data_IF_325692039299
#
_entry.id   IF_325692039299
#
_cell.length_a   1.000
_cell.length_b   1.000
_cell.length_c   1.000
_cell.angle_alpha   90.00
_cell.angle_beta   90.00
_cell.angle_gamma   90.00
#
_symmetry.space_group_name_H-M   'P 1'
#
loop_
_entity.id
_entity.type
_entity.pdbx_description
1 polymer ?
#
# COMPACT_ATOMS: atom_id res chain seq x y z
N UNK A 1 0.93 3.05 -19.49
CA UNK A 1 0.73 4.23 -17.79
C UNK A 1 0.18 2.61 -16.98
N UNK A 2 1.55 2.41 -16.31
CA UNK A 2 0.94 1.10 -15.22
C UNK A 2 0.04 1.90 -13.54
N UNK A 3 -0.43 3.03 -13.74
CA UNK A 3 -0.93 3.47 -12.39
C UNK A 3 -2.03 3.16 -12.76
N UNK A 4 -2.17 2.58 -10.89
CA UNK A 4 -3.63 2.44 -10.41
C UNK A 4 -4.19 3.38 -10.19
N UNK A 5 -5.77 2.59 -10.80
CA UNK A 5 -6.99 3.85 -11.11
C UNK A 5 -7.87 3.50 -10.20
N UNK A 6 -8.48 3.82 -10.03
CA UNK A 6 -10.46 3.21 -9.47
C UNK A 6 -11.03 2.17 -10.75
N UNK A 7 -11.73 1.44 -10.18
CA UNK A 7 -12.14 -0.05 -10.99
C UNK A 7 -11.39 -0.84 -11.40
N UNK A 8 -10.00 -0.54 -11.38
CA UNK A 8 -9.21 -1.59 -11.74
C UNK A 8 -9.39 -2.81 -11.18
N UNK A 9 -9.08 -3.71 -11.43
CA UNK A 9 -9.12 -5.38 -11.01
C UNK A 9 -7.71 -5.11 -10.64
N UNK A 10 -7.72 -5.82 -9.26
CA UNK A 10 -6.17 -6.38 -8.46
C UNK A 10 -6.46 -7.50 -8.09
N UNK A 11 -5.24 -8.15 -8.20
CA UNK A 11 -4.79 -9.44 -7.65
C UNK A 11 -3.86 -9.46 -6.73
N UNK A 12 -4.61 -9.61 -5.22
CA UNK A 12 -4.02 -9.23 -4.18
C UNK A 12 -3.63 -11.22 -3.55
N UNK A 13 -2.65 -11.79 -3.30
CA UNK A 13 -1.86 -12.50 -2.69
C UNK A 13 -2.78 -12.59 -1.24
N UNK A 14 -3.50 -14.07 -0.86
CA UNK A 14 -3.76 -13.74 0.67
C UNK A 14 -2.91 -14.36 1.61
N UNK A 15 -2.95 -13.46 2.97
CA UNK A 15 -2.24 -13.72 3.78
C UNK A 15 -1.65 -15.27 4.29
N UNK A 16 -0.49 -15.14 4.33
CA UNK A 16 0.53 -16.80 4.54
C UNK A 16 1.59 -16.62 5.67
N UNK A 17 1.94 -17.66 6.25
CA UNK A 17 3.15 -17.50 6.94
C UNK A 17 4.29 -16.35 6.19
N UNK A 18 4.59 -16.43 5.34
CA UNK A 18 6.04 -15.22 4.65
C UNK A 18 5.25 -14.27 4.76
N UNK A 19 3.95 -13.61 4.88
CA UNK A 19 3.54 -12.65 5.07
C UNK A 19 4.10 -11.44 5.86
N UNK A 20 4.68 -12.41 7.67
CA UNK A 20 4.88 -11.64 8.64
C UNK A 20 6.66 -11.09 7.83
N UNK A 21 7.22 -11.49 7.35
CA UNK A 21 8.33 -11.36 7.13
C UNK A 21 8.19 -9.37 6.27
N UNK A 22 7.36 -9.51 5.73
CA UNK A 22 6.50 -7.99 5.14
C UNK A 22 5.83 -7.65 5.61
N UNK A 23 6.26 -7.49 6.99
CA UNK A 23 5.15 -6.65 7.97
C UNK A 23 6.16 -5.18 8.65
N UNK A 24 5.40 -4.21 8.62
CA UNK A 24 5.69 -2.94 8.85
C UNK A 24 4.92 -2.25 9.89
N UNK A 25 5.38 -1.77 11.26
CA UNK A 25 4.77 -0.68 12.01
C UNK A 25 4.95 0.42 11.63
N UNK A 26 3.64 1.26 11.68
CA UNK A 26 3.41 2.68 11.26
C UNK A 26 3.09 3.16 12.16
N UNK A 27 4.10 4.17 12.53
CA UNK A 27 3.93 5.67 13.55
C UNK A 27 3.09 6.95 12.82
N UNK A 28 2.25 7.47 13.84
CA UNK A 28 1.79 9.06 13.15
C UNK A 28 1.31 9.47 14.58
N UNK A 29 1.18 10.91 14.49
CA UNK A 29 0.70 11.54 15.23
C UNK A 29 -1.05 12.22 14.38
N UNK A 30 -1.86 12.25 15.33
CA UNK A 30 -3.44 12.68 14.99
C UNK A 30 -3.90 12.75 15.96
N UNK A 31 -4.78 14.40 16.15
CA UNK A 31 -5.64 14.77 17.15
C UNK A 31 -4.53 14.83 18.49
N UNK A 32 -3.44 15.14 18.83
CA UNK A 32 -2.45 15.15 19.90
C UNK A 32 -2.09 13.92 19.76
N UNK A 33 -3.06 12.46 19.93
CA UNK A 33 -2.27 11.44 20.09
C UNK A 33 -1.26 10.84 18.72
N UNK A 34 -0.31 10.10 19.27
CA UNK A 34 0.68 9.40 18.70
C UNK A 34 -0.15 7.68 18.60
N UNK A 35 -0.48 7.51 17.41
CA UNK A 35 -1.24 6.37 16.61
C UNK A 35 -0.16 5.61 16.34
N UNK A 36 -0.56 4.59 16.25
CA UNK A 36 0.19 3.19 15.92
C UNK A 36 -0.93 2.21 14.97
N UNK A 37 -0.04 1.12 14.05
CA UNK A 37 -1.11 0.49 13.32
C UNK A 37 -0.13 -0.53 12.31
N UNK A 38 -0.42 -1.76 12.24
CA UNK A 38 0.51 -2.68 11.68
C UNK A 38 -0.04 -2.51 9.77
N UNK A 39 0.90 -2.69 9.14
CA UNK A 39 0.60 -2.93 7.57
C UNK A 39 1.48 -4.41 7.40
N UNK A 40 0.89 -4.84 6.41
CA UNK A 40 2.17 -5.97 5.80
C UNK A 40 2.12 -5.37 4.20
N UNK A 41 3.10 -5.21 4.03
CA UNK A 41 3.38 -4.87 2.49
C UNK A 41 3.04 -5.95 1.40
N UNK A 42 2.34 -6.26 0.43
CA UNK A 42 2.28 -6.96 -0.64
C UNK A 42 2.23 -6.58 -1.99
N UNK A 43 2.55 -7.59 -2.59
CA UNK A 43 2.91 -7.55 -4.16
C UNK A 43 1.47 -6.99 -4.83
N UNK A 44 0.55 -6.46 -5.56
CA UNK A 44 -0.27 -6.82 -5.90
C UNK A 44 0.12 -6.96 -7.53
N UNK A 45 -1.31 -7.40 -8.18
CA UNK A 45 -1.10 -7.93 -9.73
C UNK A 45 -2.21 -6.63 -10.19
N UNK A 46 -2.29 -5.53 -11.03
CA UNK A 46 -2.92 -4.93 -11.64
C UNK A 46 -3.43 -5.82 -13.15
N UNK A 47 -4.54 -6.39 -13.11
CA UNK A 47 -4.59 -7.21 -14.25
C UNK A 47 -4.95 -6.56 -15.19
N UNK A 48 -5.79 -5.18 -14.59
CA UNK A 48 -6.61 -4.61 -15.64
C UNK A 48 -5.77 -3.81 -16.47
N UNK A 49 -4.64 -3.32 -15.74
CA UNK A 49 -3.36 -2.71 -16.87
C UNK A 49 -2.06 -3.66 -17.44
N UNK A 50 -2.55 -4.72 -17.58
CA UNK A 50 -1.45 -5.99 -18.32
C UNK A 50 -0.57 -6.37 -17.21
N UNK A 51 -1.57 -6.76 -15.87
CA UNK A 51 -0.48 -7.66 -15.13
C UNK A 51 0.88 -6.94 -14.66
N UNK A 52 0.68 -5.78 -14.53
CA UNK A 52 1.75 -4.91 -13.96
C UNK A 52 1.93 -4.82 -12.18
N UNK A 53 2.85 -5.11 -11.74
CA UNK A 53 2.92 -5.11 -10.03
C UNK A 53 2.69 -3.69 -9.90
N UNK A 54 2.11 -3.88 -8.84
CA UNK A 54 1.09 -2.28 -7.89
C UNK A 54 1.73 -2.68 -6.45
N UNK A 55 2.42 -1.89 -5.61
CA UNK A 55 2.75 -1.98 -3.70
C UNK A 55 1.59 -1.65 -3.49
N UNK A 56 1.06 -2.54 -2.63
CA UNK A 56 -0.17 -2.42 -1.59
C UNK A 56 0.01 -2.24 -0.11
N UNK A 57 -0.43 -1.30 0.65
CA UNK A 57 0.06 -1.47 1.67
C UNK A 57 -1.35 -2.33 2.57
N UNK A 58 -1.60 -3.24 3.72
CA UNK A 58 -3.11 -3.73 4.19
C UNK A 58 -2.50 -3.71 5.66
N UNK A 59 -3.41 -2.61 6.54
CA UNK A 59 -3.60 -3.14 7.16
C UNK A 59 -4.13 -4.31 7.86
N UNK A 60 -3.61 -4.61 9.18
CA UNK A 60 -3.36 -6.18 9.95
C UNK A 60 -5.32 -6.57 9.83
N UNK A 61 -6.49 -5.81 10.41
CA UNK A 61 -7.82 -6.68 10.30
C UNK A 61 -7.91 -6.46 9.14
N UNK A 62 -7.39 -5.97 7.98
CA UNK A 62 -8.07 -6.20 6.64
C UNK A 62 -7.49 -7.17 5.93
N UNK A 63 -6.41 -7.65 6.38
CA UNK A 63 -5.60 -8.42 5.70
C UNK A 63 -5.39 -10.14 6.60
N UNK A 64 -5.11 -10.33 7.85
CA UNK A 64 -5.20 -11.66 8.57
C UNK A 64 -6.43 -11.80 9.70
N UNK A 65 -7.02 -10.80 9.83
CA UNK A 65 -8.25 -11.27 11.03
C UNK A 65 -9.47 -11.65 9.56
N UNK A 66 -9.70 -12.54 9.43
CA UNK A 66 -10.79 -13.02 8.76
C UNK A 66 -12.20 -12.74 9.15
N UNK A 67 -12.47 -12.53 10.90
CA UNK A 67 -13.02 -12.54 11.41
C UNK A 67 -13.53 -10.85 11.67
N UNK A 68 -12.76 -9.88 11.27
CA UNK A 68 -12.96 -8.74 10.99
C UNK A 68 -14.16 -8.08 10.07
N UNK A 69 -14.90 -7.50 9.80
CA UNK A 69 -15.96 -7.20 9.11
C UNK A 69 -15.07 -5.82 7.65
N UNK A 70 -14.34 -5.88 8.01
CA UNK A 70 -13.56 -4.83 7.02
C UNK A 70 -12.76 -6.03 6.34
N UNK A 71 -12.07 -7.50 6.64
CA UNK A 71 -11.53 -8.64 5.81
C UNK A 71 -11.37 -8.08 4.00
N UNK A 72 -10.67 -7.92 3.81
CA UNK A 72 -9.86 -8.20 2.23
C UNK A 72 -11.50 -9.14 1.66
N UNK A 73 -11.69 -10.04 1.88
CA UNK A 73 -12.52 -10.66 1.35
C UNK A 73 -13.99 -11.37 1.67
N UNK A 74 -14.23 -9.74 2.21
CA UNK A 74 -15.74 -9.05 2.65
C UNK A 74 -16.03 -7.66 1.67
N UNK A 75 -14.86 -7.16 1.16
CA UNK A 75 -14.74 -6.28 0.15
C UNK A 75 -16.09 -6.31 -1.43
N UNK A 76 -17.49 -5.70 -1.37
CA UNK A 76 -17.82 -5.94 -2.16
C UNK A 76 -17.36 -5.99 -3.91
N UNK A 77 -17.41 -7.37 -4.43
CA UNK A 77 -17.07 -7.74 -5.68
C UNK A 77 -15.87 -8.55 -5.38
N UNK A 78 -15.28 -8.55 -4.03
CA UNK A 78 -14.17 -9.31 -3.53
C UNK A 78 -14.55 -11.01 -4.19
N UNK A 79 -13.68 -11.70 -5.21
CA UNK A 79 -13.65 -12.69 -4.62
C UNK A 79 -12.24 -13.75 -4.85
N UNK A 80 -12.35 -15.05 -3.99
CA UNK A 80 -11.04 -15.65 -3.93
C UNK A 80 -10.82 -16.52 -4.82
N UNK A 81 -9.74 -16.80 -5.23
CA UNK A 81 -8.94 -17.92 -6.56
C UNK A 81 -7.78 -18.25 -6.03
N UNK A 82 -7.70 -19.47 -5.62
CA UNK A 82 -6.86 -20.45 -5.03
C UNK A 82 -6.35 -19.03 -4.02
N UNK A 83 -5.18 -19.21 -4.04
CA UNK A 83 -4.76 -18.49 -2.63
C UNK A 83 -4.64 -16.58 -2.75
N UNK A 84 -5.30 -16.26 -3.54
CA UNK A 84 -5.35 -14.69 -4.06
C UNK A 84 -6.52 -14.05 -3.83
N UNK A 85 -6.63 -13.19 -3.90
CA UNK A 85 -8.42 -12.49 -3.53
C UNK A 85 -7.92 -11.77 -4.90
N UNK A 86 -9.25 -11.38 -5.61
CA UNK A 86 -9.11 -10.45 -6.81
C UNK A 86 -10.67 -9.47 -6.75
N UNK A 87 -9.82 -8.11 -6.36
CA UNK A 87 -10.76 -7.57 -6.02
C UNK A 87 -10.61 -5.93 -7.13
N UNK A 88 -11.83 -5.05 -7.29
CA UNK A 88 -11.58 -4.34 -7.62
C UNK A 88 -11.10 -2.83 -6.70
N UNK A 89 -10.67 -1.75 -7.27
CA UNK A 89 -9.70 -0.82 -6.62
C UNK A 89 -11.49 0.14 -6.65
N UNK A 90 -11.99 0.45 -5.30
CA UNK A 90 -13.33 1.22 -4.73
C UNK A 90 -13.06 2.05 -3.80
N UNK A 91 -13.77 2.93 -3.67
CA UNK A 91 -13.40 4.01 -2.33
C UNK A 91 -12.95 3.68 -0.91
N UNK A 92 -12.80 1.58 -0.98
CA UNK A 92 -12.58 1.41 0.48
C UNK A 92 -10.75 1.58 0.08
N UNK A 93 -10.01 1.60 -0.91
CA UNK A 93 -9.01 1.77 -0.89
C UNK A 93 -8.33 3.19 -1.07
N UNK A 94 -7.38 3.95 -0.36
CA UNK A 94 -6.72 5.14 -0.57
C UNK A 94 -5.21 4.55 -1.55
N UNK A 95 -4.60 5.95 -2.04
CA UNK A 95 -3.37 5.74 -2.89
C UNK A 95 -2.40 7.32 -1.95
N UNK A 96 -1.08 6.65 -2.28
CA UNK A 96 -0.23 7.46 -2.26
C UNK A 96 0.65 7.75 -3.62
N UNK A 97 1.37 8.92 -4.10
CA UNK A 97 2.12 9.02 -5.13
C UNK A 97 2.64 10.34 -5.40
N UNK A 98 3.88 9.89 -6.38
CA UNK A 98 5.05 10.61 -6.11
C UNK A 98 5.18 12.07 -6.74
N UNK A 99 4.26 11.67 -7.65
CA UNK A 99 4.61 13.06 -8.05
C UNK A 99 2.64 13.29 -8.22
N UNK A 100 2.07 14.92 -8.66
CA UNK A 100 1.17 15.26 -8.79
C UNK A 100 0.19 14.69 -9.65
N UNK A 101 1.08 13.81 -10.76
CA UNK A 101 0.91 13.25 -11.86
C UNK A 101 0.49 11.60 -12.03
N UNK A 102 0.57 11.64 -10.95
CA UNK A 102 0.07 9.88 -10.53
C UNK A 102 1.14 8.88 -10.52
N UNK A 103 2.43 9.11 -10.75
CA UNK A 103 3.57 8.66 -10.86
C UNK A 103 4.29 7.99 -9.63
N UNK A 104 4.62 6.64 -9.99
CA UNK A 104 4.79 6.49 -8.54
C UNK A 104 3.92 5.77 -7.56
N UNK A 105 2.78 5.27 -7.74
CA UNK A 105 1.13 5.40 -7.55
C UNK A 105 1.26 4.32 -6.59
N UNK A 106 1.24 4.12 -5.21
CA UNK A 106 0.62 2.83 -4.57
C UNK A 106 -0.52 2.69 -3.53
N UNK A 107 -0.82 1.65 -3.57
CA UNK A 107 -2.43 1.59 -2.97
C UNK A 107 -2.27 1.17 -1.36
N UNK A 108 -2.92 1.58 -0.38
CA UNK A 108 -3.59 1.35 0.88
C UNK A 108 -4.78 0.80 0.67
N UNK A 109 -5.38 -0.36 1.96
CA UNK A 109 -6.08 -0.58 2.28
C UNK A 109 -5.86 -0.88 3.90
N UNK A 110 -6.67 0.38 4.60
CA UNK A 110 -6.21 0.36 5.58
C UNK A 110 -7.75 1.36 6.23
N UNK A 111 -7.86 1.52 7.37
CA UNK A 111 -8.87 2.77 8.41
C UNK A 111 -8.81 3.96 7.54
N UNK A 112 -9.84 4.42 6.83
CA UNK A 112 -9.86 5.81 6.68
C UNK A 112 -9.72 6.62 7.86
N UNK A 113 -9.95 6.46 9.14
CA UNK A 113 -10.15 7.61 10.07
C UNK A 113 -8.52 7.51 10.53
N UNK A 114 -7.61 6.46 10.17
CA UNK A 114 -6.18 6.83 10.22
C UNK A 114 -5.92 7.85 9.11
N UNK A 115 -5.11 8.77 9.55
CA UNK A 115 -4.65 9.82 8.54
C UNK A 115 -3.19 9.62 8.67
N UNK A 116 -2.26 8.82 8.47
CA UNK A 116 -1.28 8.63 8.12
C UNK A 116 -0.55 9.46 7.02
N UNK A 117 0.76 10.50 7.04
CA UNK A 117 0.94 11.03 5.89
C UNK A 117 1.76 9.82 5.01
N UNK A 118 1.93 9.89 3.51
CA UNK A 118 2.18 9.28 2.39
C UNK A 118 3.37 8.98 2.58
N UNK A 119 4.37 9.71 3.08
CA UNK A 119 5.43 9.85 2.82
C UNK A 119 6.12 8.47 4.29
N UNK A 120 5.27 8.63 5.38
CA UNK A 120 5.68 7.70 6.51
C UNK A 120 5.54 6.05 5.98
N UNK A 121 4.85 4.99 5.04
CA UNK A 121 4.90 4.06 4.60
C UNK A 121 5.87 3.66 3.60
N UNK A 122 6.58 5.12 3.02
CA UNK A 122 7.63 4.78 2.12
C UNK A 122 9.29 5.16 2.71
N UNK A 123 9.81 6.09 3.98
CA UNK A 123 10.70 5.96 4.68
C UNK A 123 10.18 4.32 5.15
N UNK A 124 9.24 3.74 6.16
CA UNK A 124 9.13 2.97 6.95
C UNK A 124 9.48 1.34 6.09
N UNK A 125 9.15 1.54 4.80
CA UNK A 125 9.76 0.02 3.91
C UNK A 125 10.86 0.23 3.31
N UNK A 126 11.72 1.89 3.27
CA UNK A 126 13.17 1.47 2.65
C UNK A 126 13.65 1.24 4.06
N UNK A 127 13.73 2.06 5.25
CA UNK A 127 14.21 1.06 6.43
C UNK A 127 14.12 0.09 6.88
N UNK A 128 12.72 -0.67 7.00
CA UNK A 128 12.68 -2.37 7.00
C UNK A 128 13.67 -3.00 6.19
N UNK A 129 14.35 -2.72 4.85
CA UNK A 129 15.13 -3.31 4.71
C UNK A 129 14.88 -4.92 4.06
N UNK A 130 14.00 -4.57 3.75
CA UNK A 130 13.63 -6.03 2.94
C UNK A 130 14.08 -5.86 1.36
N UNK A 131 14.92 -6.74 1.27
CA UNK A 131 15.64 -6.56 0.06
C UNK A 131 14.80 -6.90 -1.01
N UNK A 132 13.38 -7.82 -1.56
CA UNK A 132 12.51 -7.79 -1.87
C UNK A 132 11.62 -6.58 -2.79
N UNK A 133 11.35 -6.01 -1.35
CA UNK A 133 10.27 -4.91 -0.92
C UNK A 133 11.26 -3.54 -2.22
N UNK A 134 12.50 -3.59 -1.91
CA UNK A 134 13.36 -2.45 -1.77
C UNK A 134 13.37 -2.71 -3.66
N UNK A 135 13.36 -4.26 -4.31
CA UNK A 135 13.59 -4.17 -5.75
C UNK A 135 12.12 -3.86 -7.05
N UNK A 136 10.77 -3.77 -5.64
CA UNK A 136 9.65 -3.45 -6.42
C UNK A 136 9.65 -2.13 -6.05
N UNK A 137 9.89 -1.19 -4.99
CA UNK A 137 10.20 -0.12 -5.05
C UNK A 137 11.23 0.50 -6.40
N UNK A 138 11.98 -0.19 -6.57
CA UNK A 138 12.98 0.19 -7.45
C UNK A 138 12.82 0.08 -8.75
N UNK A 139 11.61 -0.44 -9.64
CA UNK A 139 10.78 -0.67 -10.69
C UNK A 139 9.65 0.50 -10.96
N UNK A 140 8.80 0.78 -9.43
CA UNK A 140 8.02 1.54 -9.71
C UNK A 140 8.41 2.82 -8.95
N UNK A 141 9.38 3.26 -8.96
CA UNK A 141 10.08 4.34 -8.29
C UNK A 141 11.09 4.79 -9.02
N UNK A 142 11.73 3.86 -9.58
CA UNK A 142 13.31 3.88 -10.15
C UNK A 142 14.40 3.82 -8.81
N UNK A 143 15.71 3.06 -8.96
CA UNK A 143 16.42 3.09 -8.46
C UNK A 143 17.51 3.85 -8.00
N UNK A 144 17.63 5.07 -8.55
CA UNK A 144 18.24 6.38 -8.23
C UNK A 144 17.24 7.13 -7.40
N UNK A 145 16.37 6.88 -7.38
CA UNK A 145 15.03 8.04 -6.95
C UNK A 145 14.54 7.23 -5.34
N UNK A 146 14.97 6.28 -5.23
CA UNK A 146 14.94 5.63 -3.69
C UNK A 146 15.44 6.50 -2.80
N UNK A 147 17.22 7.22 -3.07
CA UNK A 147 17.66 7.58 -1.93
C UNK A 147 17.88 9.00 -2.30
N UNK A 148 16.85 9.60 -3.34
CA UNK A 148 16.52 10.81 -3.39
C UNK A 148 15.54 10.99 -2.75
N UNK A 149 14.23 9.70 -2.92
CA UNK A 149 13.13 10.06 -2.16
C UNK A 149 13.53 10.09 -0.38
N UNK A 150 14.27 9.32 -0.04
CA UNK A 150 15.24 9.03 1.44
C UNK A 150 15.31 11.11 1.73
N UNK A 151 15.98 11.75 0.73
CA UNK A 151 16.92 12.91 1.04
C UNK A 151 15.44 13.86 0.11
N UNK A 152 14.74 13.43 -0.32
CA UNK A 152 13.52 14.67 -1.15
C UNK A 152 12.25 14.82 -0.14
N UNK A 153 12.12 13.44 0.72
CA UNK A 153 11.43 13.49 1.99
C UNK A 153 11.57 14.33 3.05
N UNK A 154 12.60 15.21 2.71
CA UNK A 154 12.74 16.56 3.80
C UNK A 154 11.65 17.64 3.13
N UNK A 155 10.96 17.96 2.36
CA UNK A 155 10.68 19.28 1.21
C UNK A 155 9.39 19.25 0.76
N UNK A 156 8.90 17.99 0.00
CA UNK A 156 7.65 18.02 -0.96
C UNK A 156 7.04 16.60 -0.65
N UNK A 157 7.46 15.57 0.07
CA UNK A 157 6.42 14.75 0.50
C UNK A 157 6.12 14.83 2.41
N UNK A 158 6.52 15.55 2.55
CA UNK A 158 6.53 15.97 4.27
C UNK A 158 4.99 16.74 4.48
N UNK A 159 4.17 15.55 4.81
CA UNK A 159 2.77 15.90 5.00
C UNK A 159 1.21 16.25 4.03
N UNK A 160 1.80 15.60 3.15
CA UNK A 160 0.51 15.04 2.44
C UNK A 160 -0.01 13.79 2.60
N UNK A 161 -1.52 13.59 2.68
CA UNK A 161 -2.20 12.60 3.38
C UNK A 161 -2.24 11.60 2.32
N UNK A 162 -2.61 10.42 2.30
CA UNK A 162 -3.30 9.53 1.20
C UNK A 162 -4.46 9.78 0.59
N UNK A 163 -4.97 9.68 -0.35
CA UNK A 163 -5.76 10.11 -1.15
C UNK A 163 -6.73 9.03 -1.84
N UNK A 164 -8.06 9.24 -2.03
CA UNK A 164 -9.37 8.59 -2.13
C UNK A 164 -9.35 8.18 -3.27
N UNK A 165 -9.45 6.80 -4.33
CA UNK A 165 -9.48 6.59 -5.32
C UNK A 165 -10.77 7.05 -5.76
#
# INVERSE_FOLDING_TARGET
>A
MSIPESGNTLIIPAYNAESEKAVQELQWSQSFRTRTARYYIVRATNQSKGNVDVLLYIQDRFYKDEGSGDYIGKIPGARKEGNSFVVNINDRFQYGQKTKNGDGRWVALHDKDNKPYQHRFMITTIQGNIAEWAKTLARSFGAGEIADAVAKLGGNFIGDYLHTF
#
